data_IF_227624144390
#
_entry.id   IF_227624144390
#
_cell.length_a   1.000
_cell.length_b   1.000
_cell.length_c   1.000
_cell.angle_alpha   90.00
_cell.angle_beta   90.00
_cell.angle_gamma   90.00
#
_symmetry.space_group_name_H-M   'P 1'
#
loop_
_entity.id
_entity.type
_entity.pdbx_description
1 polymer ?
#
# COMPACT_ATOMS: atom_id res chain seq x y z
N UNK A 1 40.69 3.77 -8.07
CA UNK A 1 40.19 5.14 -8.16
C UNK A 1 39.16 5.88 -7.31
N UNK A 2 37.98 5.84 -7.27
CA UNK A 2 36.94 7.05 -6.89
C UNK A 2 37.27 7.14 -5.80
N UNK A 3 38.11 6.37 -4.08
CA UNK A 3 37.72 7.17 -3.51
C UNK A 3 39.78 7.78 -3.00
N UNK A 4 40.18 8.22 -4.46
CA UNK A 4 41.74 8.67 -4.36
C UNK A 4 41.06 10.00 -5.13
N UNK A 5 40.38 10.13 -6.00
CA UNK A 5 39.73 11.48 -6.86
C UNK A 5 38.56 11.81 -5.63
N UNK A 6 37.77 11.82 -5.01
CA UNK A 6 36.84 12.31 -3.89
C UNK A 6 38.03 13.11 -2.99
N UNK A 7 39.03 12.72 -2.79
CA UNK A 7 39.70 12.89 -1.73
C UNK A 7 40.85 14.32 -2.66
N UNK A 8 40.85 14.73 -3.80
CA UNK A 8 41.28 15.78 -4.45
C UNK A 8 40.79 16.96 -3.85
N UNK A 9 41.23 17.63 -3.52
CA UNK A 9 41.02 18.91 -2.92
C UNK A 9 39.70 20.32 -4.00
N UNK A 10 40.26 20.30 -5.10
CA UNK A 10 40.01 20.49 -6.46
C UNK A 10 38.14 19.83 -6.87
N UNK A 11 38.57 18.54 -6.88
CA UNK A 11 37.05 17.83 -7.03
C UNK A 11 35.99 17.73 -6.08
N UNK A 12 36.10 17.46 -4.78
CA UNK A 12 35.70 17.97 -3.71
C UNK A 12 34.74 19.47 -3.58
N UNK A 13 35.74 20.43 -4.05
CA UNK A 13 35.21 21.58 -3.87
C UNK A 13 34.08 21.89 -4.99
N UNK A 14 34.45 21.32 -5.87
CA UNK A 14 33.40 21.63 -7.36
C UNK A 14 32.04 20.28 -7.12
N UNK A 15 32.26 19.32 -6.26
CA UNK A 15 31.06 18.29 -5.69
C UNK A 15 30.37 19.36 -4.75
N UNK A 16 31.52 19.95 -3.51
CA UNK A 16 30.73 20.87 -2.35
C UNK A 16 29.41 21.73 -3.01
N UNK A 17 30.39 22.44 -4.47
CA UNK A 17 29.25 23.47 -5.02
C UNK A 17 28.26 23.14 -5.63
N UNK A 18 28.48 21.68 -6.39
CA UNK A 18 27.09 21.23 -6.94
C UNK A 18 26.27 20.79 -5.77
N UNK A 19 26.63 20.37 -4.37
CA UNK A 19 25.28 19.75 -3.70
C UNK A 19 24.88 20.87 -2.97
N UNK A 20 25.77 22.19 -2.43
CA UNK A 20 25.14 23.13 -2.24
C UNK A 20 24.08 24.03 -2.92
N UNK A 21 23.62 23.77 -4.44
CA UNK A 21 22.27 23.91 -4.74
C UNK A 21 21.49 22.80 -5.02
N UNK A 22 21.48 21.72 -4.63
CA UNK A 22 20.43 20.80 -4.49
C UNK A 22 19.94 20.61 -3.22
N UNK A 23 18.68 21.38 -2.79
CA UNK A 23 17.98 21.26 -2.05
C UNK A 23 17.76 20.00 -0.89
N UNK A 24 17.58 19.24 -2.36
CA UNK A 24 17.05 17.77 -1.31
C UNK A 24 18.51 17.18 -1.06
N UNK A 25 18.72 16.81 0.19
CA UNK A 25 20.34 16.46 1.10
C UNK A 25 19.98 15.05 0.78
N UNK A 26 18.97 13.91 0.75
CA UNK A 26 18.64 12.60 0.37
C UNK A 26 19.47 11.78 -1.05
N UNK A 27 19.68 13.22 -1.97
CA UNK A 27 20.09 12.67 -3.33
C UNK A 27 21.63 13.05 -3.21
N UNK A 28 22.41 13.83 -1.99
CA UNK A 28 23.54 14.10 -2.25
C UNK A 28 24.80 13.08 -2.59
N UNK A 29 24.49 12.43 -1.47
CA UNK A 29 25.58 10.88 -1.90
C UNK A 29 25.50 10.27 -3.24
N UNK A 30 24.04 10.46 -3.87
CA UNK A 30 24.36 9.49 -4.98
C UNK A 30 24.57 10.69 -5.93
N UNK A 31 24.27 11.90 -6.43
CA UNK A 31 25.13 12.83 -7.54
C UNK A 31 26.74 12.82 -6.66
N UNK A 32 27.04 12.58 -5.65
CA UNK A 32 28.56 12.86 -5.55
C UNK A 32 29.23 11.08 -6.17
N UNK A 33 28.60 10.04 -5.96
CA UNK A 33 28.94 8.63 -6.89
C UNK A 33 28.78 8.94 -8.46
N UNK A 34 27.76 9.76 -8.91
CA UNK A 34 27.54 9.83 -10.47
C UNK A 34 28.67 10.62 -11.13
N UNK A 35 28.72 11.87 -10.45
CA UNK A 35 29.19 13.27 -10.90
C UNK A 35 30.76 12.51 -10.65
N UNK A 36 31.54 11.22 -9.77
CA UNK A 36 32.46 10.88 -9.68
C UNK A 36 32.65 10.13 -10.38
N UNK A 37 31.89 9.19 -10.74
CA UNK A 37 31.83 7.78 -11.56
C UNK A 37 31.99 8.55 -13.25
N UNK A 38 31.20 9.30 -13.49
CA UNK A 38 31.40 10.01 -14.97
C UNK A 38 33.06 10.96 -14.99
N UNK A 39 33.19 11.50 -13.66
CA UNK A 39 34.53 12.41 -13.84
C UNK A 39 35.73 11.09 -13.92
N UNK A 40 35.82 9.64 -13.30
CA UNK A 40 36.65 8.32 -13.60
C UNK A 40 36.62 8.33 -15.21
N UNK A 41 35.61 7.92 -15.75
CA UNK A 41 35.09 7.72 -17.10
C UNK A 41 35.95 8.53 -17.94
N UNK A 42 35.67 9.88 -17.78
CA UNK A 42 36.35 10.98 -18.51
C UNK A 42 37.53 11.14 -18.60
N UNK A 43 38.40 10.96 -16.93
CA UNK A 43 39.94 10.99 -17.09
C UNK A 43 40.54 9.83 -17.06
N UNK A 44 40.00 8.72 -17.51
CA UNK A 44 40.09 7.25 -18.01
C UNK A 44 40.38 7.77 -19.98
N UNK A 45 39.39 8.05 -20.18
CA UNK A 45 39.35 8.05 -22.03
C UNK A 45 40.48 8.90 -22.32
N UNK A 46 40.47 10.54 -21.65
CA UNK A 46 41.61 11.34 -22.00
C UNK A 46 42.77 10.47 -21.39
N UNK A 47 43.15 9.76 -20.36
CA UNK A 47 44.77 9.49 -20.27
C UNK A 47 44.71 8.31 -21.48
N UNK A 48 44.12 7.61 -22.06
CA UNK A 48 44.20 6.32 -22.83
C UNK A 48 44.42 7.09 -24.33
N UNK A 49 43.77 8.24 -24.96
CA UNK A 49 43.76 8.98 -25.94
C UNK A 49 45.16 10.10 -26.13
N UNK A 50 45.07 10.63 -24.97
CA UNK A 50 46.46 11.72 -25.38
C UNK A 50 47.71 11.30 -24.64
N UNK A 51 47.44 10.41 -24.05
CA UNK A 51 48.54 10.16 -23.20
C UNK A 51 49.28 11.09 -21.97
N UNK A 52 48.34 11.54 -21.68
CA UNK A 52 48.14 13.04 -20.41
C UNK A 52 48.62 11.90 -19.41
N UNK A 53 49.57 12.84 -18.01
CA UNK A 53 49.67 12.68 -16.67
C UNK A 53 47.90 12.36 -16.31
N UNK A 54 47.43 11.57 -15.73
CA UNK A 54 46.16 11.66 -14.62
C UNK A 54 45.83 12.77 -13.96
N UNK A 55 46.95 13.54 -13.55
CA UNK A 55 46.07 14.41 -12.72
C UNK A 55 45.99 15.47 -13.80
N UNK A 56 46.86 15.75 -14.75
CA UNK A 56 46.43 16.97 -15.77
C UNK A 56 45.23 16.60 -16.56
N UNK A 57 45.10 15.32 -17.03
CA UNK A 57 43.76 14.90 -17.52
C UNK A 57 42.47 14.69 -16.77
N UNK A 58 42.66 14.71 -15.18
CA UNK A 58 41.57 14.74 -14.30
C UNK A 58 41.10 16.41 -14.38
N UNK A 59 42.00 17.11 -13.69
CA UNK A 59 42.03 18.92 -14.09
C UNK A 59 41.16 18.97 -15.06
N UNK A 60 41.47 18.69 -16.57
CA UNK A 60 40.54 18.92 -17.89
C UNK A 60 39.48 17.89 -17.72
N UNK A 61 39.17 16.71 -17.48
CA UNK A 61 37.91 16.16 -17.48
C UNK A 61 36.69 16.81 -16.33
N UNK A 62 37.54 17.79 -15.39
CA UNK A 62 36.88 18.74 -14.48
C UNK A 62 36.29 19.64 -15.11
N UNK A 63 36.90 20.12 -16.25
CA UNK A 63 36.38 21.52 -16.56
C UNK A 63 35.86 20.99 -17.91
N UNK A 64 35.85 20.18 -18.37
CA UNK A 64 34.49 19.47 -19.12
C UNK A 64 32.96 19.24 -18.40
N UNK A 65 33.24 18.87 -17.82
CA UNK A 65 31.89 18.88 -16.46
C UNK A 65 31.08 20.24 -16.58
N UNK A 66 32.13 21.23 -16.84
CA UNK A 66 31.10 22.48 -16.87
C UNK A 66 31.23 23.65 -15.74
N UNK A 67 30.19 24.00 -15.43
CA UNK A 67 30.24 25.57 -14.31
C UNK A 67 28.93 24.74 -13.12
N UNK A 68 30.12 24.91 -11.61
CA UNK A 68 29.21 23.37 -10.95
C UNK A 68 28.17 24.36 -10.31
N UNK A 69 27.75 25.46 -10.69
CA UNK A 69 26.35 26.37 -9.88
C UNK A 69 25.70 26.38 -10.80
N UNK A 70 26.03 25.86 -12.12
CA UNK A 70 25.10 25.85 -13.53
C UNK A 70 24.58 24.22 -13.27
N UNK A 71 25.62 23.43 -13.66
CA UNK A 71 25.03 21.81 -12.99
C UNK A 71 23.96 21.86 -12.37
N UNK A 72 24.25 22.07 -10.61
CA UNK A 72 23.97 22.25 -9.47
C UNK A 72 22.22 22.50 -9.59
N UNK A 73 22.09 23.90 -10.52
CA UNK A 73 20.91 24.22 -10.75
C UNK A 73 19.82 23.31 -11.70
N UNK A 74 20.21 22.48 -12.67
CA UNK A 74 19.85 21.86 -13.38
C UNK A 74 19.66 20.14 -12.34
N UNK A 75 20.34 19.94 -11.48
CA UNK A 75 20.27 19.23 -11.10
C UNK A 75 19.27 19.27 -9.82
N UNK A 76 19.39 20.19 -9.04
CA UNK A 76 18.45 20.24 -8.20
C UNK A 76 16.83 20.18 -9.11
N UNK A 77 16.55 20.84 -9.89
CA UNK A 77 14.97 20.71 -10.65
C UNK A 77 14.86 19.40 -11.39
N UNK A 78 16.32 18.44 -11.69
CA UNK A 78 16.07 16.84 -12.14
C UNK A 78 15.14 16.49 -10.66
N UNK A 79 15.93 16.52 -9.20
CA UNK A 79 15.95 15.68 -8.12
C UNK A 79 14.61 16.50 -7.12
N UNK A 80 13.93 17.55 -7.76
CA UNK A 80 13.09 18.09 -6.76
C UNK A 80 12.25 17.05 -6.52
N UNK A 81 12.23 17.04 -4.79
CA UNK A 81 10.44 16.20 -4.85
C UNK A 81 9.15 16.86 -5.55
N UNK A 82 8.25 15.89 -6.07
CA UNK A 82 7.02 16.44 -6.27
C UNK A 82 6.29 15.33 -5.91
N UNK A 83 5.36 16.49 -4.90
CA UNK A 83 4.11 15.90 -4.50
C UNK A 83 2.66 15.42 -4.90
N UNK A 84 2.34 14.19 -5.25
CA UNK A 84 1.29 14.22 -6.29
C UNK A 84 -0.24 14.98 -5.69
N UNK A 85 -0.12 16.19 -5.85
CA UNK A 85 -1.53 16.83 -4.95
C UNK A 85 -2.77 16.63 -5.72
N UNK A 86 -3.21 15.54 -6.34
CA UNK A 86 -4.31 15.10 -7.06
C UNK A 86 -4.57 13.35 -5.89
N UNK A 87 -3.74 12.89 -5.80
CA UNK A 87 -4.17 11.81 -4.47
C UNK A 87 -4.14 12.44 -3.34
N UNK A 88 -3.84 13.37 -2.62
CA UNK A 88 -4.02 14.11 -1.28
C UNK A 88 -5.00 14.81 -1.41
N UNK A 89 -5.67 15.75 -2.34
CA UNK A 89 -6.94 15.96 -2.60
C UNK A 89 -7.94 14.91 -2.54
N UNK A 90 -7.73 13.70 -3.24
CA UNK A 90 -8.94 12.70 -3.20
C UNK A 90 -9.05 12.30 -1.92
N UNK A 91 -7.50 11.73 -1.37
CA UNK A 91 -7.66 11.23 0.48
C UNK A 91 -8.35 12.07 0.98
N UNK A 92 -8.14 13.65 1.02
CA UNK A 92 -8.90 14.63 1.83
C UNK A 92 -10.00 14.32 1.48
N UNK A 93 -10.93 14.81 0.22
CA UNK A 93 -11.98 14.38 0.05
C UNK A 93 -12.59 13.24 0.79
N UNK A 94 -12.05 12.24 0.53
CA UNK A 94 -12.94 10.77 1.01
C UNK A 94 -12.55 11.08 2.70
N UNK A 95 -11.33 11.76 3.29
CA UNK A 95 -11.59 12.08 4.81
C UNK A 95 -12.49 13.06 5.00
N UNK A 96 -12.96 13.98 4.26
CA UNK A 96 -13.78 14.66 5.05
C UNK A 96 -15.17 14.17 4.62
N UNK A 97 -15.83 13.31 3.59
CA UNK A 97 -16.91 12.55 3.48
C UNK A 97 -17.00 11.81 4.90
N UNK A 98 -15.73 10.88 5.39
CA UNK A 98 -15.91 10.35 6.38
C UNK A 98 -16.26 10.94 7.76
N UNK A 99 -15.94 12.31 7.86
CA UNK A 99 -15.93 12.90 8.97
C UNK A 99 -17.29 13.56 8.79
N UNK A 100 -17.78 14.34 7.77
CA UNK A 100 -18.82 14.77 8.06
C UNK A 100 -20.35 13.92 8.55
N UNK A 101 -19.81 12.70 8.04
CA UNK A 101 -20.77 11.56 8.37
C UNK A 101 -20.84 10.83 9.51
N UNK A 102 -19.57 10.99 10.20
CA UNK A 102 -19.24 10.52 11.26
C UNK A 102 -20.07 11.88 12.44
N UNK A 103 -20.10 12.94 11.76
CA UNK A 103 -20.76 13.77 13.16
C UNK A 103 -22.18 13.63 12.47
N UNK A 104 -22.78 13.58 11.23
CA UNK A 104 -24.30 13.28 11.75
C UNK A 104 -24.86 11.91 12.01
N UNK A 105 -23.66 10.62 12.31
CA UNK A 105 -23.87 9.42 12.72
C UNK A 105 -23.86 9.65 14.18
N UNK A 106 -23.29 10.59 14.63
CA UNK A 106 -23.61 10.99 16.49
C UNK A 106 -24.84 11.62 16.44
N UNK A 107 -25.36 12.24 15.35
CA UNK A 107 -26.82 12.96 16.08
C UNK A 107 -27.95 11.71 16.04
N UNK A 108 -27.98 10.54 15.36
CA UNK A 108 -28.56 9.54 14.95
C UNK A 108 -28.43 8.45 16.00
N UNK A 109 -27.05 8.14 16.71
CA UNK A 109 -26.53 7.36 17.17
C UNK A 109 -26.12 7.79 18.63
N UNK A 110 -26.84 7.38 19.86
CA UNK A 110 -25.76 7.91 20.95
C UNK A 110 -24.67 6.89 21.09
N UNK A 111 -23.68 7.15 21.40
CA UNK A 111 -22.26 6.02 21.80
C UNK A 111 -21.40 7.24 21.51
N UNK A 112 -20.00 6.07 21.61
CA UNK A 112 -18.42 6.82 22.24
C UNK A 112 -17.84 7.12 21.13
N UNK A 113 -18.41 7.74 19.77
CA UNK A 113 -17.83 8.14 18.27
C UNK A 113 -17.00 9.33 18.63
N UNK A 114 -16.85 9.81 19.65
CA UNK A 114 -15.80 10.72 19.83
C UNK A 114 -14.65 10.24 20.16
N UNK A 115 -14.26 8.78 20.35
CA UNK A 115 -13.32 8.60 20.58
C UNK A 115 -12.36 8.01 19.69
N UNK A 116 -13.21 7.55 18.40
CA UNK A 116 -13.53 7.11 17.38
C UNK A 116 -12.37 8.06 16.60
N UNK A 117 -12.84 9.62 16.46
CA UNK A 117 -12.44 10.40 15.59
C UNK A 117 -10.36 10.55 15.88
N UNK A 118 -9.99 9.98 16.94
CA UNK A 118 -8.81 10.36 17.22
C UNK A 118 -8.09 8.87 16.43
N UNK A 119 -8.67 8.20 15.38
CA UNK A 119 -7.85 7.13 14.49
C UNK A 119 -8.00 7.64 13.43
N UNK A 120 -8.50 8.97 12.98
CA UNK A 120 -8.83 9.67 11.79
C UNK A 120 -7.14 10.55 12.00
N UNK A 121 -7.23 11.08 13.04
CA UNK A 121 -6.15 12.34 13.30
C UNK A 121 -4.28 11.87 13.35
N UNK A 122 -4.62 10.69 13.76
CA UNK A 122 -3.59 9.86 14.39
C UNK A 122 -2.91 8.91 12.88
N UNK A 123 -4.24 8.76 12.10
CA UNK A 123 -3.70 8.17 10.45
C UNK A 123 -3.47 8.90 9.78
N UNK A 124 -4.34 10.92 9.72
CA UNK A 124 -3.79 11.37 9.04
C UNK A 124 -1.70 12.14 9.65
N UNK A 125 -1.58 12.27 11.00
CA UNK A 125 -0.05 12.32 11.33
C UNK A 125 0.53 11.00 10.85
N UNK A 126 0.28 10.13 10.98
CA UNK A 126 1.16 9.15 10.41
C UNK A 126 1.30 8.47 8.72
N UNK A 127 0.63 9.35 8.01
CA UNK A 127 0.66 9.19 6.81
C UNK A 127 1.49 10.15 6.42
N UNK A 128 1.20 11.58 7.06
CA UNK A 128 2.43 12.45 6.89
C UNK A 128 4.31 12.34 7.61
N UNK A 129 4.03 11.39 8.52
CA UNK A 129 5.39 10.86 9.04
C UNK A 129 5.85 10.35 7.95
N UNK A 130 4.68 9.31 7.64
CA UNK A 130 5.17 8.34 6.34
C UNK A 130 5.94 8.55 4.97
N UNK A 131 5.44 9.49 4.88
CA UNK A 131 5.61 10.35 3.27
C UNK A 131 6.97 10.98 3.17
N UNK A 132 7.36 11.39 4.64
CA UNK A 132 8.77 12.21 4.78
C UNK A 132 9.90 10.68 4.83
N UNK A 133 9.60 9.15 5.64
CA UNK A 133 10.39 8.25 5.79
C UNK A 133 11.01 7.47 4.16
N UNK A 134 11.91 7.41 4.12
CA UNK A 134 12.45 6.71 2.85
C UNK A 134 12.04 5.56 2.90
N UNK A 135 11.00 4.70 1.97
CA UNK A 135 10.15 3.85 1.63
C UNK A 135 11.49 2.24 1.89
N UNK A 136 12.89 3.03 0.83
CA UNK A 136 13.90 1.82 0.55
C UNK A 136 14.31 1.04 2.31
N UNK A 137 14.52 1.74 3.41
CA UNK A 137 14.90 1.15 4.63
C UNK A 137 13.89 -0.05 4.70
N UNK A 138 13.01 -0.32 4.41
CA UNK A 138 12.05 -1.46 4.44
C UNK A 138 12.00 -2.90 3.84
N UNK A 139 13.04 -2.77 2.69
CA UNK A 139 13.86 -3.73 1.73
C UNK A 139 14.63 -5.09 2.89
N UNK A 140 15.42 -3.61 3.96
CA UNK A 140 16.44 -4.56 4.88
C UNK A 140 15.32 -4.98 6.17
N UNK A 141 14.20 -4.67 6.37
CA UNK A 141 13.06 -4.81 6.96
C UNK A 141 12.50 -6.19 7.06
N UNK A 142 12.28 -6.20 5.45
CA UNK A 142 11.03 -7.15 5.07
C UNK A 142 10.85 -8.70 5.84
N UNK A 143 12.24 -9.05 6.37
CA UNK A 143 12.11 -10.69 7.02
C UNK A 143 11.36 -10.26 8.44
N UNK A 144 11.98 -9.26 8.79
CA UNK A 144 11.37 -8.66 10.51
C UNK A 144 9.85 -8.45 10.47
N UNK A 145 9.67 -7.28 9.50
CA UNK A 145 8.07 -7.25 9.03
C UNK A 145 6.94 -8.19 8.70
N UNK A 146 7.76 -9.34 8.12
CA UNK A 146 6.95 -10.83 7.73
C UNK A 146 6.96 -11.11 9.22
N UNK A 147 7.76 -11.72 9.58
CA UNK A 147 8.00 -12.59 11.24
C UNK A 147 7.10 -12.11 11.97
N UNK A 148 7.09 -10.07 12.20
CA UNK A 148 6.44 -9.72 13.59
C UNK A 148 4.80 -9.46 13.31
N UNK A 149 4.42 -9.49 11.64
CA UNK A 149 3.18 -9.78 11.38
C UNK A 149 2.53 -11.04 11.46
N UNK A 150 3.33 -12.32 10.97
CA UNK A 150 2.71 -13.53 11.33
C UNK A 150 2.63 -13.89 12.66
N UNK A 151 3.65 -13.61 13.76
CA UNK A 151 3.41 -13.37 15.30
C UNK A 151 2.74 -12.92 16.07
N UNK A 152 2.52 -11.68 15.20
CA UNK A 152 1.21 -10.94 16.16
C UNK A 152 -0.50 -11.30 15.63
N UNK A 153 -0.47 -12.14 14.72
CA UNK A 153 -1.32 -13.41 13.90
C UNK A 153 -1.74 -14.23 14.90
N UNK A 154 -0.82 -14.79 15.33
CA UNK A 154 -0.25 -15.88 15.61
C UNK A 154 -0.88 -15.71 17.65
N UNK A 155 -0.20 -14.08 18.04
CA UNK A 155 -0.93 -13.90 19.62
C UNK A 155 -2.11 -13.37 19.46
N UNK A 156 -2.53 -12.65 18.63
CA UNK A 156 -3.96 -12.67 18.55
C UNK A 156 -4.91 -13.92 19.03
N UNK A 157 -4.13 -15.30 18.34
CA UNK A 157 -5.21 -16.65 18.59
C UNK A 157 -5.25 -16.85 20.18
N UNK A 158 -4.10 -16.52 21.06
CA UNK A 158 -3.93 -16.94 22.19
C UNK A 158 -4.58 -15.99 23.32
N UNK A 159 -4.67 -14.51 22.90
CA UNK A 159 -4.79 -13.55 23.56
C UNK A 159 -5.22 -11.88 23.26
N UNK A 160 -6.18 -12.35 22.07
CA UNK A 160 -7.14 -11.56 21.74
C UNK A 160 -8.62 -11.12 22.96
N UNK A 161 -8.82 -10.06 22.33
CA UNK A 161 -10.16 -9.30 22.54
C UNK A 161 -11.31 -10.19 22.27
N UNK A 162 -12.40 -10.87 22.71
CA UNK A 162 -13.19 -10.77 21.90
C UNK A 162 -14.61 -9.81 21.50
N UNK A 163 -14.48 -9.38 20.46
CA UNK A 163 -15.76 -8.17 19.43
C UNK A 163 -16.79 -9.07 19.05
N UNK A 164 -17.77 -8.93 19.47
CA UNK A 164 -18.92 -9.51 18.80
C UNK A 164 -18.86 -11.15 18.65
N UNK A 165 -17.82 -11.67 19.32
CA UNK A 165 -17.64 -13.17 19.40
C UNK A 165 -16.16 -13.71 18.24
N UNK A 166 -15.69 -12.49 17.44
CA UNK A 166 -14.60 -12.78 16.86
C UNK A 166 -13.34 -12.19 18.10
N UNK A 167 -12.46 -12.94 17.31
CA UNK A 167 -10.68 -13.20 18.13
C UNK A 167 -9.62 -12.07 16.96
N UNK A 168 -9.94 -11.06 16.90
CA UNK A 168 -9.33 -10.39 15.73
C UNK A 168 -8.34 -9.08 16.37
N UNK A 169 -8.37 -8.74 17.76
CA UNK A 169 -8.43 -7.87 18.56
C UNK A 169 -7.31 -7.76 19.50
N UNK A 170 -6.17 -7.12 19.34
CA UNK A 170 -5.19 -6.39 20.46
C UNK A 170 -6.38 -5.15 21.41
N UNK A 171 -5.76 -5.03 22.44
CA UNK A 171 -6.02 -4.12 23.29
C UNK A 171 -4.38 -3.61 23.14
N UNK A 172 -4.44 -2.17 23.19
CA UNK A 172 -3.46 -1.15 23.54
C UNK A 172 -3.74 -0.43 24.04
N UNK A 173 -4.07 -0.67 25.40
CA UNK A 173 -4.77 0.39 26.53
C UNK A 173 -6.21 1.04 26.07
N UNK A 174 -6.25 1.81 25.59
CA UNK A 174 -8.39 2.50 25.28
C UNK A 174 -8.45 2.27 24.28
N UNK A 175 -7.19 1.52 23.04
CA UNK A 175 -7.78 1.30 21.98
C UNK A 175 -7.77 -0.07 21.21
N UNK A 176 -8.44 -0.27 20.46
CA UNK A 176 -8.89 -1.79 19.64
C UNK A 176 -8.24 -2.10 18.39
N UNK A 177 -6.98 -2.51 17.97
CA UNK A 177 -6.01 -2.57 17.47
C UNK A 177 -6.75 -4.09 16.18
N UNK A 178 -7.05 -4.05 15.25
CA UNK A 178 -7.45 -5.08 14.18
C UNK A 178 -6.13 -5.90 13.65
N UNK A 179 -5.34 -6.37 14.16
CA UNK A 179 -4.28 -6.90 13.60
C UNK A 179 -4.19 -7.63 11.98
N UNK A 180 -5.72 -8.44 12.48
CA UNK A 180 -6.09 -8.75 10.77
C UNK A 180 -6.41 -8.23 9.46
N UNK A 181 -6.83 -6.92 9.83
CA UNK A 181 -7.33 -5.91 9.25
C UNK A 181 -5.88 -5.43 8.62
N UNK A 182 -5.25 -4.99 9.12
CA UNK A 182 -3.56 -4.46 8.94
C UNK A 182 -2.50 -5.38 8.41
N UNK A 183 -2.63 -7.05 8.51
CA UNK A 183 -1.90 -7.99 7.94
C UNK A 183 -1.82 -8.17 6.58
N UNK A 184 -3.14 -7.72 5.94
CA UNK A 184 -2.35 -7.66 4.07
C UNK A 184 -1.24 -6.49 3.62
N UNK A 185 -1.94 -5.35 4.90
CA UNK A 185 -0.82 -4.19 4.16
C UNK A 185 1.02 -4.52 4.38
N UNK A 186 1.04 -5.10 5.82
CA UNK A 186 1.94 -5.19 6.20
C UNK A 186 2.99 -6.69 5.73
N UNK A 187 2.24 -7.87 5.10
CA UNK A 187 2.44 -8.53 4.70
C UNK A 187 2.84 -8.64 2.83
N UNK A 188 1.91 -7.73 2.32
CA UNK A 188 2.54 -7.17 0.53
C UNK A 188 3.45 -6.61 0.86
N UNK A 189 3.96 -5.54 2.41
CA UNK A 189 4.84 -4.50 2.41
C UNK A 189 6.04 -5.28 2.06
N UNK A 190 6.06 -6.47 3.23
CA UNK A 190 7.14 -7.30 3.66
C UNK A 190 8.02 -8.30 2.25
N UNK A 191 6.75 -8.75 1.14
CA UNK A 191 6.70 -9.62 0.46
C UNK A 191 7.33 -8.98 -0.80
N UNK A 192 7.40 -7.97 -1.29
CA UNK A 192 7.00 -6.82 -2.02
C UNK A 192 8.90 -6.67 -1.78
N UNK A 193 9.20 -6.49 -0.43
CA UNK A 193 11.13 -6.62 -0.36
C UNK A 193 11.49 -7.80 -0.77
N UNK A 194 11.05 -8.77 -0.31
CA UNK A 194 11.70 -10.05 -0.40
C UNK A 194 11.83 -10.59 -1.46
N UNK A 195 10.84 -10.02 -2.65
CA UNK A 195 11.06 -10.29 -3.84
C UNK A 195 12.26 -9.76 -4.48
N UNK A 196 12.93 -8.51 -4.05
CA UNK A 196 13.44 -7.60 -4.61
C UNK A 196 15.45 -8.53 -4.42
N UNK A 197 15.32 -9.88 -3.66
CA UNK A 197 16.62 -10.78 -2.81
C UNK A 197 16.47 -11.14 -4.22
N UNK A 198 17.93 -11.30 -4.63
CA UNK A 198 18.51 -12.14 -5.93
C UNK A 198 18.89 -13.47 -5.24
N UNK A 199 18.13 -14.26 -5.62
CA UNK A 199 18.28 -15.82 -5.16
C UNK A 199 19.71 -16.34 -6.35
N UNK A 200 20.39 -17.39 -5.91
CA UNK A 200 20.80 -18.02 -6.55
C UNK A 200 20.54 -18.73 -7.93
N UNK A 201 20.65 -18.76 -9.26
CA UNK A 201 20.40 -19.09 -10.11
C UNK A 201 19.88 -20.76 -10.11
N UNK A 202 18.76 -21.56 -9.77
CA UNK A 202 18.92 -22.26 -9.87
C UNK A 202 19.03 -23.42 -11.27
N UNK A 203 20.26 -24.21 -10.70
CA UNK A 203 20.76 -25.36 -11.54
C UNK A 203 20.02 -26.11 -12.51
N UNK A 204 18.60 -26.54 -11.82
CA UNK A 204 17.88 -27.59 -12.64
C UNK A 204 16.31 -27.71 -11.89
N UNK A 205 15.61 -27.62 -12.83
CA UNK A 205 14.39 -28.29 -12.74
C UNK A 205 13.86 -28.53 -11.65
N UNK A 206 14.40 -29.14 -10.65
CA UNK A 206 14.30 -29.64 -9.08
C UNK A 206 14.45 -28.63 -8.25
N UNK A 207 15.40 -27.84 -8.31
CA UNK A 207 16.01 -27.05 -7.74
C UNK A 207 15.02 -25.41 -7.69
N UNK A 208 14.33 -25.57 -8.91
CA UNK A 208 13.32 -24.34 -9.24
C UNK A 208 12.44 -24.77 -8.45
N UNK A 209 11.69 -26.28 -8.79
CA UNK A 209 10.60 -26.48 -8.06
C UNK A 209 10.21 -26.70 -6.39
N UNK A 210 11.53 -26.98 -5.91
CA UNK A 210 11.43 -26.81 -4.33
C UNK A 210 11.87 -25.46 -3.80
N UNK A 211 12.13 -24.45 -4.56
CA UNK A 211 12.71 -23.03 -4.11
C UNK A 211 10.89 -22.51 -4.12
N UNK A 212 10.65 -22.79 -5.41
CA UNK A 212 8.91 -22.34 -5.54
C UNK A 212 8.42 -22.90 -4.66
N UNK A 213 8.26 -24.14 -3.94
CA UNK A 213 7.41 -24.95 -3.61
C UNK A 213 7.45 -23.60 -1.94
N UNK A 214 9.17 -24.07 -1.43
CA UNK A 214 9.50 -23.37 -0.39
C UNK A 214 8.32 -21.54 -0.44
N UNK A 215 8.73 -20.95 -1.18
CA UNK A 215 8.00 -19.34 -1.34
C UNK A 215 6.66 -19.58 -1.53
N UNK A 216 6.10 -20.31 -1.89
CA UNK A 216 4.65 -21.17 -1.95
C UNK A 216 3.80 -21.34 -0.51
N UNK A 217 4.81 -22.30 -0.09
CA UNK A 217 4.48 -22.73 1.51
C UNK A 217 4.21 -21.10 2.51
N UNK A 218 6.24 -20.19 1.87
CA UNK A 218 6.34 -19.35 2.84
C UNK A 218 4.79 -18.12 2.89
N UNK A 219 4.58 -17.85 1.50
CA UNK A 219 3.20 -16.66 1.08
C UNK A 219 2.38 -16.89 1.17
N UNK A 220 1.88 -18.37 0.83
CA UNK A 220 0.68 -18.42 1.06
C UNK A 220 0.26 -18.97 2.04
N UNK A 221 0.37 -20.45 2.36
CA UNK A 221 0.35 -21.46 2.71
C UNK A 221 0.27 -21.25 4.45
N UNK A 222 1.62 -20.34 4.92
CA UNK A 222 1.32 -20.00 6.26
C UNK A 222 0.36 -18.78 6.83
N UNK A 223 0.60 -17.57 5.97
CA UNK A 223 -0.75 -16.69 6.48
C UNK A 223 -1.98 -17.30 6.23
N UNK A 224 -2.47 -18.22 5.28
CA UNK A 224 -3.83 -18.73 5.16
C UNK A 224 -4.14 -19.78 6.55
N UNK A 225 -3.05 -20.59 6.67
CA UNK A 225 -3.21 -21.30 8.09
C UNK A 225 -3.78 -20.15 9.62
N UNK A 226 -3.14 -19.30 9.38
CA UNK A 226 -3.13 -18.18 11.03
C UNK A 226 -4.72 -17.54 10.30
N UNK A 227 -4.76 -17.02 8.75
CA UNK A 227 -6.53 -16.33 8.55
C UNK A 227 -7.54 -17.38 9.16
N UNK A 228 -7.52 -18.47 8.81
CA UNK A 228 -8.64 -19.56 8.73
C UNK A 228 -9.37 -19.76 9.67
N UNK A 229 -8.40 -20.25 11.13
CA UNK A 229 -9.40 -20.48 12.47
C UNK A 229 -9.39 -18.75 13.27
N UNK A 230 -9.20 -17.66 12.69
CA UNK A 230 -9.18 -16.55 13.13
C UNK A 230 -10.88 -15.87 12.98
N UNK A 231 -11.50 -16.43 12.26
CA UNK A 231 -12.79 -16.19 11.50
C UNK A 231 -12.17 -15.11 10.11
N UNK A 232 -11.51 -15.24 9.95
CA UNK A 232 -10.30 -13.72 9.24
C UNK A 232 -10.73 -13.98 7.62
N UNK A 233 -11.45 -14.86 7.25
CA UNK A 233 -11.65 -15.26 6.01
C UNK A 233 -11.82 -13.64 5.14
N UNK A 234 -12.34 -12.56 4.80
CA UNK A 234 -12.43 -11.33 4.41
C UNK A 234 -10.80 -10.56 4.33
N UNK A 235 -9.94 -10.76 5.18
CA UNK A 235 -8.89 -10.26 4.99
C UNK A 235 -7.90 -11.25 4.13
N UNK A 236 -7.90 -12.91 4.32
CA UNK A 236 -7.82 -13.95 3.42
C UNK A 236 -7.90 -13.40 1.90
N UNK A 237 -8.90 -13.26 1.70
CA UNK A 237 -9.15 -13.11 0.68
C UNK A 237 -8.43 -11.40 0.32
N UNK A 238 -8.49 -10.60 0.36
CA UNK A 238 -8.06 -9.22 0.25
C UNK A 238 -6.46 -9.56 -0.10
N UNK A 239 -5.83 -10.63 1.26
CA UNK A 239 -4.42 -10.98 1.54
C UNK A 239 -4.06 -11.34 0.02
N UNK A 240 -4.66 -12.63 -0.70
CA UNK A 240 -4.35 -13.45 -1.52
C UNK A 240 -4.74 -12.58 -2.80
N UNK A 241 -5.87 -11.89 -3.16
CA UNK A 241 -6.02 -10.81 -4.31
C UNK A 241 -4.90 -9.94 -4.59
N UNK A 242 -4.44 -9.04 -3.34
CA UNK A 242 -3.15 -8.00 -3.43
C UNK A 242 -2.06 -8.87 -3.53
N UNK A 243 -2.00 -10.32 -3.20
CA UNK A 243 -0.51 -10.88 -3.64
C UNK A 243 -0.48 -11.60 -4.72
N UNK A 244 -1.99 -11.98 -5.42
CA UNK A 244 -2.08 -12.09 -6.82
C UNK A 244 -1.50 -11.09 -8.12
N UNK A 245 -1.95 -10.19 -7.52
CA UNK A 245 -1.99 -9.03 -8.45
C UNK A 245 -0.19 -8.50 -7.85
N UNK A 246 0.52 -8.46 -6.98
CA UNK A 246 1.52 -8.50 -6.49
C UNK A 246 2.65 -9.71 -7.57
N UNK A 247 2.31 -10.62 -7.47
CA UNK A 247 3.10 -11.63 -8.45
C UNK A 247 2.57 -11.32 -9.70
N UNK A 248 1.88 -11.42 -10.21
CA UNK A 248 1.62 -11.47 -11.61
C UNK A 248 2.29 -9.92 -12.46
N UNK A 249 2.35 -8.84 -11.33
CA UNK A 249 2.75 -7.06 -11.92
C UNK A 249 4.38 -7.85 -12.03
N UNK A 250 4.85 -8.64 -10.78
CA UNK A 250 6.09 -8.90 -10.81
C UNK A 250 6.46 -10.07 -11.45
N UNK A 251 6.05 -10.82 -12.30
CA UNK A 251 6.49 -11.39 -13.28
C UNK A 251 6.58 -12.60 -12.57
N UNK A 252 6.14 -13.11 -11.57
CA UNK A 252 6.10 -14.45 -10.90
C UNK A 252 4.89 -15.53 -10.68
N UNK A 253 4.47 -15.60 -12.46
CA UNK A 253 3.40 -16.53 -12.64
C UNK A 253 3.41 -18.13 -12.13
N UNK A 254 4.64 -18.52 -12.13
CA UNK A 254 4.50 -19.67 -12.08
C UNK A 254 4.61 -20.20 -10.69
N UNK A 255 5.08 -19.12 -9.47
CA UNK A 255 4.74 -18.89 -8.35
C UNK A 255 3.85 -18.83 -7.80
N UNK A 256 2.55 -18.02 -8.53
CA UNK A 256 1.23 -18.12 -8.31
C UNK A 256 0.69 -19.43 -8.66
N UNK A 257 0.52 -19.92 -9.61
CA UNK A 257 0.33 -21.19 -10.22
C UNK A 257 0.33 -22.41 -9.02
N UNK A 258 1.85 -22.18 -8.62
CA UNK A 258 1.90 -22.91 -7.42
C UNK A 258 1.31 -22.87 -6.57
N UNK A 259 1.13 -21.85 -5.73
CA UNK A 259 0.72 -21.40 -4.73
C UNK A 259 -0.73 -21.40 -4.74
N UNK A 260 -1.83 -21.22 -5.87
CA UNK A 260 -3.00 -21.86 -5.74
C UNK A 260 -2.95 -23.16 -6.29
N UNK A 261 -2.73 -23.71 -6.79
CA UNK A 261 -2.01 -25.65 -6.59
C UNK A 261 -2.35 -25.93 -5.06
N UNK A 262 -0.97 -24.97 -4.44
CA UNK A 262 -0.93 -25.99 -2.93
C UNK A 262 -2.39 -25.62 -1.62
N UNK A 263 -3.12 -24.43 -2.22
CA UNK A 263 -3.95 -24.07 -1.67
C UNK A 263 -5.30 -25.11 -1.99
N UNK A 264 -5.54 -25.45 -2.73
CA UNK A 264 -6.49 -25.91 -3.43
C UNK A 264 -6.25 -27.43 -2.99
N UNK A 265 -5.46 -27.97 -2.74
CA UNK A 265 -4.64 -29.45 -2.49
C UNK A 265 -5.11 -29.29 -0.84
N UNK A 266 -4.71 -28.09 0.36
CA UNK A 266 -5.18 -27.87 1.40
C UNK A 266 -6.71 -27.81 1.90
N UNK A 267 -7.44 -27.16 1.13
CA UNK A 267 -8.85 -26.83 1.03
C UNK A 267 -9.39 -28.41 1.32
N UNK A 268 -8.71 -29.81 0.48
CA UNK A 268 -10.02 -30.54 0.30
C UNK A 268 -9.73 -31.25 1.74
N UNK A 269 -8.82 -31.57 3.24
CA UNK A 269 -9.04 -31.94 4.60
C UNK A 269 -9.61 -31.01 5.51
N UNK A 270 -9.77 -29.80 4.81
CA UNK A 270 -10.74 -28.64 5.54
C UNK A 270 -12.07 -29.06 5.62
N UNK A 271 -12.23 -28.88 3.80
CA UNK A 271 -14.21 -29.38 3.47
C UNK A 271 -14.44 -30.51 4.20
N UNK A 272 -13.62 -31.82 4.16
CA UNK A 272 -14.17 -33.32 4.66
C UNK A 272 -14.06 -32.91 6.32
N UNK A 273 -13.96 -31.73 7.16
CA UNK A 273 -13.66 -32.42 8.91
C UNK A 273 -15.21 -30.43 8.71
N UNK A 274 -16.09 -30.40 7.86
CA UNK A 274 -17.02 -29.26 8.29
C UNK A 274 -16.76 -28.36 8.52
N UNK A 275 -15.46 -27.72 8.06
CA UNK A 275 -14.85 -26.70 9.47
C UNK A 275 -14.87 -25.26 8.47
N UNK A 276 -15.59 -25.56 7.09
CA UNK A 276 -16.29 -24.45 6.20
C UNK A 276 -17.98 -23.86 6.11
N UNK A 277 -18.60 -24.91 7.19
CA UNK A 277 -19.53 -24.45 7.44
C UNK A 277 -20.72 -23.21 7.55
N UNK A 278 -19.89 -22.37 7.98
CA UNK A 278 -19.89 -21.11 8.68
C UNK A 278 -20.23 -20.02 7.33
N UNK A 279 -18.44 -20.51 6.54
CA UNK A 279 -18.36 -19.68 5.37
C UNK A 279 -19.34 -20.12 4.82
N UNK A 280 -19.41 -21.59 4.42
CA UNK A 280 -20.81 -21.93 3.33
C UNK A 280 -22.05 -21.35 3.88
N UNK A 281 -22.69 -21.54 4.60
CA UNK A 281 -24.19 -20.26 5.48
C UNK A 281 -23.86 -18.94 5.14
N UNK A 282 -22.73 -18.61 4.71
CA UNK A 282 -22.58 -16.68 4.51
C UNK A 282 -22.50 -16.70 2.65
N UNK A 283 -22.39 -17.67 2.29
CA UNK A 283 -22.15 -17.74 0.77
C UNK A 283 -23.65 -18.31 0.40
N UNK A 284 -24.38 -19.28 1.18
CA UNK A 284 -25.90 -19.93 0.78
C UNK A 284 -26.74 -18.69 1.19
N UNK A 285 -26.53 -17.85 2.05
CA UNK A 285 -27.58 -16.96 2.35
C UNK A 285 -26.60 -15.05 1.50
N UNK A 286 -26.30 -15.32 1.14
CA UNK A 286 -25.91 -14.15 0.23
C UNK A 286 -26.71 -14.15 -1.17
N UNK A 287 -26.50 -15.76 -2.09
CA UNK A 287 -27.05 -15.90 -3.13
C UNK A 287 -29.02 -16.51 -3.02
N UNK A 288 -29.21 -16.75 -1.62
CA UNK A 288 -30.71 -16.87 -1.05
C UNK A 288 -31.02 -16.05 -0.21
N UNK A 289 -30.75 -14.61 0.10
CA UNK A 289 -30.98 -13.89 0.91
C UNK A 289 -32.50 -14.24 1.79
N UNK A 290 -33.41 -14.22 0.86
CA UNK A 290 -34.84 -14.26 1.19
C UNK A 290 -34.86 -15.58 1.87
N UNK A 291 -34.33 -16.80 2.18
CA UNK A 291 -34.66 -17.58 2.46
C UNK A 291 -33.85 -18.12 3.86
N UNK A 292 -32.73 -17.04 4.44
CA UNK A 292 -31.69 -16.43 4.92
C UNK A 292 -32.45 -14.66 5.84
N UNK A 293 -33.55 -14.60 5.63
CA UNK A 293 -33.72 -13.44 6.03
C UNK A 293 -34.00 -12.56 7.42
N UNK A 294 -34.15 -14.03 8.32
CA UNK A 294 -33.49 -13.75 9.53
C UNK A 294 -32.35 -14.03 10.08
N UNK A 295 -31.43 -14.65 9.58
CA UNK A 295 -30.03 -14.80 10.31
C UNK A 295 -28.92 -14.10 9.34
N UNK A 296 -28.52 -14.77 8.17
CA UNK A 296 -26.99 -14.25 7.54
C UNK A 296 -27.63 -13.37 6.64
N UNK A 297 -28.78 -13.69 5.87
CA UNK A 297 -28.77 -12.60 4.92
C UNK A 297 -29.27 -11.44 4.94
N UNK A 298 -29.82 -10.92 6.54
CA UNK A 298 -30.63 -10.13 7.12
C UNK A 298 -29.78 -8.94 6.53
N UNK A 299 -28.00 -8.69 6.98
CA UNK A 299 -27.65 -7.85 6.56
C UNK A 299 -27.72 -7.37 5.29
N UNK A 300 -27.97 -8.34 4.05
CA UNK A 300 -27.73 -7.86 2.83
C UNK A 300 -28.83 -7.50 2.50
N UNK A 301 -30.52 -7.62 3.06
CA UNK A 301 -31.61 -7.10 2.62
C UNK A 301 -31.56 -6.03 3.45
N UNK A 302 -31.01 -5.58 4.83
CA UNK A 302 -31.30 -3.95 4.86
C UNK A 302 -30.73 -3.42 4.46
N UNK A 303 -29.10 -3.85 3.73
CA UNK A 303 -28.49 -2.65 2.97
C UNK A 303 -28.92 -2.06 2.08
N UNK A 304 -29.69 -3.41 1.46
CA UNK A 304 -30.41 -2.95 0.04
C UNK A 304 -31.90 -2.07 0.31
N UNK A 305 -32.48 -2.43 1.26
CA UNK A 305 -33.40 -1.54 1.85
C UNK A 305 -33.61 -0.38 2.11
N UNK A 306 -32.46 0.24 2.68
CA UNK A 306 -31.83 0.93 2.63
C UNK A 306 -31.47 2.03 2.08
N UNK A 307 -30.01 1.13 0.87
CA UNK A 307 -29.90 2.13 -0.68
C UNK A 307 -31.60 2.40 -1.48
N UNK A 308 -32.34 1.28 -1.83
CA UNK A 308 -33.38 1.46 -2.53
C UNK A 308 -34.39 3.15 -1.90
N UNK A 309 -34.13 3.05 -0.46
CA UNK A 309 -34.99 4.42 0.28
C UNK A 309 -34.83 5.34 0.31
N UNK A 310 -33.26 5.66 -0.24
CA UNK A 310 -32.62 7.09 -0.51
C UNK A 310 -32.93 7.96 -1.05
N UNK A 311 -33.62 7.56 -2.53
CA UNK A 311 -34.15 8.24 -3.68
C UNK A 311 -32.70 8.77 -4.35
N UNK A 312 -33.03 9.96 -4.99
CA UNK A 312 -32.16 10.28 -5.97
C UNK A 312 -31.43 11.98 -4.83
N UNK A 313 -32.11 11.77 -3.50
CA UNK A 313 -31.19 13.08 -2.87
C UNK A 313 -31.10 12.86 -1.07
N UNK A 314 -31.72 11.42 -0.78
CA UNK A 314 -31.43 11.06 0.44
C UNK A 314 -32.40 11.45 1.18
N UNK A 315 -32.68 10.82 2.81
CA UNK A 315 -34.41 10.95 3.49
C UNK A 315 -33.43 12.40 4.28
N UNK A 316 -31.86 12.89 3.90
CA UNK A 316 -32.20 13.72 4.76
C UNK A 316 -30.94 13.47 6.11
N UNK A 317 -30.14 14.74 6.55
CA UNK A 317 -29.43 14.72 7.53
C UNK A 317 -29.37 14.09 9.02
N UNK A 318 -28.49 12.92 8.59
CA UNK A 318 -28.81 12.55 10.67
C UNK A 318 -30.33 12.05 11.01
N UNK A 319 -31.40 11.75 9.64
CA UNK A 319 -32.32 10.59 9.97
C UNK A 319 -32.05 9.12 10.33
N UNK A 320 -32.08 8.36 11.36
CA UNK A 320 -32.36 7.68 11.70
C UNK A 320 -32.57 6.22 10.97
N UNK A 321 -32.19 5.53 10.54
CA UNK A 321 -32.48 4.25 10.47
C UNK A 321 -32.56 3.40 10.58
N UNK A 322 -33.89 2.81 12.13
CA UNK A 322 -33.29 1.71 12.63
C UNK A 322 -33.24 0.20 11.97
N UNK A 323 -33.92 0.17 11.10
CA UNK A 323 -33.73 -1.24 10.25
C UNK A 323 -32.28 -1.62 9.62
N UNK A 324 -31.25 -0.32 9.60
CA UNK A 324 -30.13 -0.25 9.36
C UNK A 324 -28.77 -0.76 10.09
N UNK A 325 -28.68 -1.81 10.69
CA UNK A 325 -27.53 -2.14 11.64
C UNK A 325 -26.30 -1.79 11.22
N UNK A 326 -25.46 -1.65 12.00
CA UNK A 326 -23.58 -1.55 11.82
C UNK A 326 -23.66 -0.28 10.26
N UNK A 327 -24.48 0.44 10.41
CA UNK A 327 -24.13 2.03 9.56
C UNK A 327 -23.26 2.99 9.59
N UNK A 328 -22.29 2.64 11.19
CA UNK A 328 -21.18 3.38 11.75
C UNK A 328 -20.27 2.41 11.33
N UNK A 329 -19.78 1.03 10.67
CA UNK A 329 -19.21 -0.10 10.11
C UNK A 329 -18.84 -0.39 8.98
N UNK A 330 -19.47 -1.53 8.65
CA UNK A 330 -19.31 -1.97 7.41
C UNK A 330 -20.19 -1.93 5.79
N UNK A 331 -21.40 -1.39 6.75
CA UNK A 331 -22.55 -0.89 6.11
C UNK A 331 -22.50 0.56 5.51
N UNK A 332 -22.16 1.59 5.70
CA UNK A 332 -21.37 2.95 6.13
C UNK A 332 -21.90 3.17 4.62
N UNK A 333 -21.48 2.67 3.61
CA UNK A 333 -21.83 3.30 2.30
C UNK A 333 -23.63 3.15 2.02
N UNK A 334 -24.38 2.14 2.77
CA UNK A 334 -25.94 2.09 2.29
C UNK A 334 -26.63 3.16 3.34
N UNK A 335 -25.49 3.69 4.72
CA UNK A 335 -25.72 4.85 5.30
C UNK A 335 -25.95 6.06 4.37
N UNK A 336 -24.60 6.30 3.86
CA UNK A 336 -24.36 7.42 2.85
C UNK A 336 -25.97 7.60 1.97
N UNK A 337 -26.01 6.21 1.11
CA UNK A 337 -26.78 6.41 -0.09
C UNK A 337 -28.53 6.97 0.89
N UNK A 338 -28.69 6.36 1.77
CA UNK A 338 -29.73 6.50 2.61
C UNK A 338 -30.01 7.83 3.10
N UNK A 339 -28.97 8.46 3.68
CA UNK A 339 -29.21 10.14 3.91
C UNK A 339 -29.29 11.33 2.85
N UNK A 340 -27.75 11.13 1.74
CA UNK A 340 -27.35 11.61 0.95
C UNK A 340 -28.17 11.76 -0.54
N UNK A 341 -28.38 10.06 -0.68
CA UNK A 341 -29.21 10.07 -1.85
C UNK A 341 -28.07 9.34 -3.22
N UNK A 342 -28.64 8.80 -4.24
CA UNK A 342 -27.65 7.66 -4.97
C UNK A 342 -27.04 8.74 -5.80
N UNK A 343 -27.23 10.26 -5.99
CA UNK A 343 -26.45 11.20 -6.55
C UNK A 343 -25.04 11.15 -5.42
N UNK A 344 -25.36 11.22 -4.39
CA UNK A 344 -23.72 11.12 -3.92
C UNK A 344 -23.42 9.76 -3.49
N UNK A 345 -23.73 8.59 -3.35
CA UNK A 345 -23.43 7.32 -3.17
C UNK A 345 -22.84 7.12 -4.81
N UNK A 346 -23.25 7.54 -5.89
CA UNK A 346 -22.54 7.31 -7.12
C UNK A 346 -21.15 8.53 -6.90
N UNK A 347 -21.00 9.87 -6.51
CA UNK A 347 -20.16 10.09 -6.44
C UNK A 347 -18.96 10.08 -5.62
N UNK A 348 -19.15 9.43 -4.28
CA UNK A 348 -18.49 8.29 -3.50
C UNK A 348 -17.85 6.82 -4.49
N UNK A 349 -18.45 6.49 -5.30
CA UNK A 349 -18.07 5.22 -5.65
C UNK A 349 -16.98 5.81 -7.01
N UNK A 350 -17.01 6.85 -7.71
CA UNK A 350 -16.22 7.74 -8.35
C UNK A 350 -15.01 8.03 -8.10
N UNK A 351 -15.25 8.67 -6.59
CA UNK A 351 -14.18 9.46 -5.77
C UNK A 351 -13.37 8.25 -5.43
N UNK A 352 -13.61 7.00 -4.88
CA UNK A 352 -13.35 5.52 -4.57
C UNK A 352 -12.42 5.17 -6.18
N UNK A 353 -13.06 4.92 -7.15
CA UNK A 353 -12.46 4.86 -8.08
C UNK A 353 -11.87 5.76 -8.80
N UNK A 354 -11.40 6.81 -9.09
CA UNK A 354 -10.32 7.69 -9.48
C UNK A 354 -9.22 8.15 -8.71
N UNK A 355 -10.10 7.97 -7.10
CA UNK A 355 -8.31 7.47 -6.23
C UNK A 355 -7.49 6.37 -6.28
N UNK A 356 -8.16 5.02 -6.79
CA UNK A 356 -7.72 3.48 -7.08
C UNK A 356 -6.79 4.10 -8.30
N UNK A 357 -7.56 4.44 -9.68
CA UNK A 357 -6.74 4.70 -10.98
C UNK A 357 -5.49 5.74 -11.00
N UNK A 358 -5.68 6.85 -10.14
CA UNK A 358 -4.38 7.44 -10.07
C UNK A 358 -3.09 6.97 -9.10
N UNK A 359 -3.68 6.12 -8.11
CA UNK A 359 -2.32 5.46 -7.50
C UNK A 359 -1.81 4.34 -8.88
N UNK A 360 -2.56 3.74 -9.41
CA UNK A 360 -2.32 2.65 -10.43
C UNK A 360 -1.30 3.60 -11.56
N UNK A 361 -1.44 4.82 -12.43
CA UNK A 361 -1.27 5.89 -12.45
C UNK A 361 0.05 5.72 -12.20
N UNK A 362 0.20 6.01 -10.81
CA UNK A 362 1.34 6.69 -10.30
C UNK A 362 2.29 5.75 -10.25
N UNK A 363 2.22 4.79 -9.38
CA UNK A 363 2.73 3.44 -9.79
C UNK A 363 3.70 2.96 -11.13
N UNK A 364 2.93 3.17 -12.17
CA UNK A 364 3.53 3.15 -13.28
C UNK A 364 4.18 3.88 -13.99
N UNK A 365 4.75 5.13 -13.62
CA UNK A 365 5.43 5.70 -13.47
C UNK A 365 7.44 6.00 -12.64
N UNK A 366 6.77 4.92 -11.83
CA UNK A 366 7.81 4.13 -10.89
C UNK A 366 9.14 3.58 -11.76
N UNK A 367 10.59 3.54 -11.43
CA UNK A 367 11.21 3.16 -11.97
C UNK A 367 12.03 2.15 -11.36
N UNK A 368 12.10 2.89 -10.20
CA UNK A 368 12.29 1.27 -8.77
C UNK A 368 11.57 0.38 -8.75
N UNK A 369 12.24 -0.64 -9.12
CA UNK A 369 11.32 -2.51 -9.09
C UNK A 369 10.54 -2.46 -7.55
N UNK A 370 11.48 -2.08 -6.62
CA UNK A 370 10.84 -2.12 -4.97
C UNK A 370 9.40 -1.20 -4.69
N UNK A 371 9.57 -0.10 -5.05
CA UNK A 371 9.04 1.11 -5.32
C UNK A 371 7.66 0.79 -5.88
N UNK A 372 7.65 0.26 -7.26
CA UNK A 372 6.38 -0.10 -8.15
C UNK A 372 5.69 -0.99 -7.07
N UNK A 373 6.37 -2.27 -6.71
CA UNK A 373 6.06 -4.06 -6.21
C UNK A 373 5.01 -3.35 -4.85
N UNK A 374 5.74 -2.43 -4.64
CA UNK A 374 5.14 -1.47 -2.78
C UNK A 374 3.64 -1.01 -3.25
N UNK A 375 4.07 0.04 -4.09
CA UNK A 375 2.62 0.28 -4.63
C UNK A 375 1.68 -0.45 -5.15
N UNK A 376 2.24 -1.20 -6.34
CA UNK A 376 1.13 -2.48 -6.67
C UNK A 376 0.36 -3.35 -5.38
N UNK A 377 1.57 -3.60 -4.61
CA UNK A 377 0.90 -4.71 -3.42
C UNK A 377 -0.52 -3.59 -2.34
N UNK A 378 0.03 -2.39 -2.17
CA UNK A 378 -0.78 -1.24 -1.54
C UNK A 378 -2.47 -1.26 -2.05
N UNK A 379 -2.18 -0.43 -3.53
CA UNK A 379 -3.03 -0.39 -4.38
C UNK A 379 -3.72 -1.63 -4.20
N UNK A 380 -3.65 -2.87 -4.39
CA UNK A 380 -4.77 -3.71 -4.57
C UNK A 380 -5.48 -3.83 -3.13
N UNK A 381 -4.16 -4.06 -1.76
CA UNK A 381 -5.20 -4.38 -1.09
C UNK A 381 -6.46 -2.69 -0.93
N UNK A 382 -6.11 -1.79 -0.57
CA UNK A 382 -6.86 -0.72 -0.95
C UNK A 382 -8.43 -0.63 -1.75
N UNK A 383 -7.63 -0.87 -3.04
CA UNK A 383 -8.74 -0.91 -4.12
C UNK A 383 -9.74 -2.35 -4.17
N UNK A 384 -9.43 -3.24 -3.27
CA UNK A 384 -9.85 -4.69 -3.27
C UNK A 384 -10.87 -4.12 -2.40
N UNK A 385 -10.83 -3.65 -1.24
CA UNK A 385 -11.34 -3.10 0.11
C UNK A 385 -12.75 -2.45 -0.32
N UNK A 386 -12.29 -1.07 -1.06
CA UNK A 386 -13.14 -0.14 -1.58
C UNK A 386 -14.20 -0.69 -2.52
N UNK A 387 -13.53 -1.47 -3.97
CA UNK A 387 -14.67 -2.71 -4.46
C UNK A 387 -16.21 -3.06 -4.02
N UNK A 388 -14.96 -4.16 -2.72
CA UNK A 388 -15.96 -5.05 -2.36
C UNK A 388 -16.98 -4.50 -1.26
N UNK A 389 -16.42 -3.16 -0.65
CA UNK A 389 -17.43 -2.69 0.09
C UNK A 389 -18.27 -2.16 -0.62
N UNK A 390 -18.25 -1.43 -1.96
CA UNK A 390 -19.48 -0.89 -2.28
C UNK A 390 -20.27 -1.69 -3.02
N UNK A 391 -19.82 -2.71 -3.23
CA UNK A 391 -20.33 -3.81 -4.28
C UNK A 391 -21.49 -5.12 -3.01
N UNK A 392 -20.89 -5.45 -2.18
CA UNK A 392 -21.51 -5.69 -0.89
C UNK A 392 -22.37 -5.26 -0.53
N UNK A 393 -22.26 -3.43 -0.01
CA UNK A 393 -23.49 -3.23 0.20
C UNK A 393 -24.58 -2.43 -0.78
N UNK A 394 -24.22 -2.98 -1.85
CA UNK A 394 -25.25 -3.18 -3.35
C UNK A 394 -26.03 -4.04 -3.44
N UNK A 395 -25.90 -5.00 -2.45
CA UNK A 395 -25.49 -6.65 -2.80
C UNK A 395 -25.41 -7.15 -3.82
N UNK A 396 -24.22 -6.85 -4.33
CA UNK A 396 -23.95 -7.68 -5.78
C UNK A 396 -22.46 -8.72 -4.79
N UNK A 397 -21.87 -8.63 -3.90
CA UNK A 397 -21.06 -9.30 -3.39
C UNK A 397 -21.55 -9.63 -1.91
N UNK A 398 -21.06 -10.72 -1.39
CA UNK A 398 -21.52 -10.79 0.07
C UNK A 398 -20.79 -10.29 0.87
N UNK A 399 -21.85 -9.77 2.16
CA UNK A 399 -21.03 -8.76 3.45
C UNK A 399 -20.02 -9.89 4.25
N UNK A 400 -18.46 -9.23 4.56
CA UNK A 400 -17.49 -9.78 4.71
C UNK A 400 -17.02 -9.12 6.15
N UNK A 401 -17.95 -8.44 6.40
CA UNK A 401 -17.18 -7.20 7.71
C UNK A 401 -16.23 -6.23 7.28
N UNK A 402 -15.75 -5.76 5.56
CA UNK A 402 -15.38 -5.01 5.31
C UNK A 402 -16.11 -3.93 5.65
N UNK A 403 -14.43 -2.36 5.51
CA UNK A 403 -15.41 -1.00 6.07
C UNK A 403 -14.88 -0.32 4.82
N UNK A 404 -15.11 0.73 4.42
CA UNK A 404 -14.80 1.43 3.35
C UNK A 404 -13.70 1.98 3.72
N UNK A 405 -12.94 1.94 2.96
CA UNK A 405 -11.04 2.68 3.48
C UNK A 405 -11.58 4.59 3.22
N UNK A 406 -10.53 4.76 4.14
CA UNK A 406 -10.25 6.11 4.47
C UNK A 406 -11.78 6.44 5.20
N UNK A 407 -12.72 6.36 5.32
CA UNK A 407 -14.04 6.91 5.75
C UNK A 407 -14.68 6.20 6.67
N UNK A 408 -14.09 5.53 7.31
CA UNK A 408 -14.21 4.10 8.48
C UNK A 408 -14.25 4.27 9.89
N UNK A 409 -13.44 5.85 10.10
CA UNK A 409 -13.03 6.23 11.80
C UNK A 409 -13.00 4.99 12.77
N UNK A 410 -12.07 3.77 11.53
CA UNK A 410 -11.79 2.92 12.80
C UNK A 410 -9.94 2.38 13.00
N UNK A 411 -9.58 1.63 13.57
CA UNK A 411 -7.64 1.76 13.93
C UNK A 411 -7.85 1.19 12.27
N UNK A 412 -8.02 0.42 11.85
CA UNK A 412 -7.79 0.28 10.23
C UNK A 412 -7.29 1.56 9.73
N UNK A 413 -8.16 2.24 9.73
CA UNK A 413 -8.27 4.03 8.95
C UNK A 413 -6.41 4.01 9.02
N UNK A 414 -6.29 3.98 10.41
CA UNK A 414 -4.37 4.49 10.27
C UNK A 414 -3.62 3.33 9.68
N UNK A 415 -3.73 2.12 9.34
CA UNK A 415 -2.83 1.53 8.55
C UNK A 415 -2.90 1.64 6.95
N UNK A 416 -4.90 1.92 6.89
CA UNK A 416 -4.74 2.80 5.43
C UNK A 416 -3.99 3.86 4.53
N UNK A 417 -4.35 4.83 5.83
CA UNK A 417 -3.37 6.22 5.54
C UNK A 417 -1.83 5.91 5.93
N UNK A 418 -1.60 4.91 6.67
CA UNK A 418 -0.11 4.57 6.55
C UNK A 418 0.61 4.14 5.30
N UNK A 419 -0.19 3.43 4.47
CA UNK A 419 -0.35 2.73 3.13
C UNK A 419 0.03 3.75 2.26
N UNK A 420 -1.33 5.07 2.36
CA UNK A 420 -0.96 5.83 1.31
C UNK A 420 0.35 6.92 1.48
N UNK A 421 0.78 6.95 3.01
CA UNK A 421 2.03 7.56 2.91
C UNK A 421 3.10 6.96 2.33
N UNK A 422 3.36 5.55 2.53
CA UNK A 422 4.30 5.09 1.88
C UNK A 422 3.99 5.08 0.35
N UNK A 423 3.05 5.01 -0.30
CA UNK A 423 2.80 4.99 -1.51
C UNK A 423 3.04 6.37 -2.01
N UNK A 424 3.08 7.95 -1.55
CA UNK A 424 3.07 9.24 -1.88
C UNK A 424 4.91 9.15 -1.46
N UNK A 425 5.21 8.52 -0.33
CA UNK A 425 7.05 8.49 -0.35
C UNK A 425 7.53 7.71 -1.29
N UNK A 426 7.09 6.83 -1.85
CA UNK A 426 7.65 5.94 -3.03
C UNK A 426 7.20 6.97 -3.92
N UNK A 427 6.22 7.71 -4.74
CA UNK A 427 6.74 8.49 -5.88
C UNK A 427 6.80 9.63 -5.62
N UNK A 428 6.94 10.28 -4.55
CA UNK A 428 8.27 11.72 -4.36
C UNK A 428 9.23 11.65 -4.55
N UNK A 429 10.06 10.41 -4.29
CA UNK A 429 11.34 9.64 -4.89
C UNK A 429 11.67 9.59 -6.52
N UNK A 430 10.98 9.22 -6.86
CA UNK A 430 10.66 8.54 -8.32
C UNK A 430 11.84 8.77 -9.34
N UNK A 431 11.89 10.18 -8.98
CA UNK A 431 12.81 11.08 -10.08
C UNK A 431 14.15 11.08 -9.85
N UNK A 432 14.96 10.57 -8.19
CA UNK A 432 16.10 10.45 -7.86
C UNK A 432 16.81 9.15 -7.92
N UNK A 433 16.38 8.29 -8.88
CA UNK A 433 16.66 6.97 -9.35
C UNK A 433 16.60 7.34 -10.88
N UNK A 434 18.01 7.01 -12.04
CA UNK A 434 17.40 6.60 -13.15
C UNK A 434 17.70 7.79 -14.09
N UNK A 435 18.07 9.06 -14.09
CA UNK A 435 18.19 9.72 -14.50
C UNK A 435 20.05 9.76 -15.19
N UNK A 436 20.53 8.84 -15.46
CA UNK A 436 22.06 8.96 -15.99
C UNK A 436 22.53 10.29 -16.55
N UNK A 437 22.69 11.92 -15.27
CA UNK A 437 23.08 12.78 -16.37
C UNK A 437 24.68 12.83 -16.84
N UNK A 438 24.29 12.78 -18.35
CA UNK A 438 24.78 13.23 -19.34
C UNK A 438 25.24 14.61 -19.44
N UNK A 439 26.29 15.61 -18.92
CA UNK A 439 26.19 16.74 -19.32
C UNK A 439 26.42 17.14 -21.15
N UNK A 440 25.19 17.97 -21.12
CA UNK A 440 25.38 18.48 -22.63
C UNK A 440 26.54 18.96 -23.13
N UNK A 441 27.07 18.73 -23.81
CA UNK A 441 28.00 19.52 -24.10
C UNK A 441 27.94 21.15 -24.33
N UNK A 442 28.48 22.38 -23.71
CA UNK A 442 28.21 23.19 -23.86
C UNK A 442 28.82 23.42 -25.21
N UNK A 443 27.44 24.20 -26.29
CA UNK A 443 28.44 24.61 -27.71
C UNK A 443 29.42 25.85 -27.29
N UNK A 444 30.67 25.44 -27.46
CA UNK A 444 31.38 26.59 -27.70
C UNK A 444 30.92 27.48 -28.72
#
# INVERSE_FOLDING_TARGET
MSHSLERHPEVNAYLHKICAQVKAKEVHEEIRHELLSHLEELTAERVAQSGMPEEKAMIEALRHMGDPEQVGKQLHTAHKPKPEWGVIALVAGMFLIGLVSMFTLRLSVDGMIDRKLVYGFVGVAVMIGLYFVDYRKLIRYSWVLYGATLLLMAAVHWQSVQVNGVTQWLLLGPFNFNVYAASPYLLLIAIAGMLQRKKPAAQGLREEAVELGKDAVLFMLIPALLYVPAPAFAYLLIYGFGLAVLLLVSGKMKLLITGLSALVLMTVPVLLNGSFDYEWSRLSAFLNPDTHAQTEGYLVLRSVEAIQSGGMWGQGFGIVNDKLPLASSELFYSYLVYNFGWVFGIAVALLAFLFVVRIARMGAKLQDSYAKNLVVGLIAVLGIQLAWNLLMCAGLLPILGLRLPIMNWSSGMVIELAAVGLILSAYRRKDMFGSSYRPQPTKV
#
